data_IF_313044472156
#
_entry.id   IF_313044472156
#
_cell.length_a   1.000
_cell.length_b   1.000
_cell.length_c   1.000
_cell.angle_alpha   90.00
_cell.angle_beta   90.00
_cell.angle_gamma   90.00
#
_symmetry.space_group_name_H-M   'P 1'
#
loop_
_entity.id
_entity.type
_entity.pdbx_description
1 polymer ?
#
# COMPACT_ATOMS: atom_id res chain seq x y z
N UNK A 1 6.58 -14.19 27.37
CA UNK A 1 6.45 -15.20 26.13
C UNK A 1 6.23 -15.02 24.73
N UNK A 2 7.52 -14.80 23.70
CA UNK A 2 6.74 -14.18 22.94
C UNK A 2 5.57 -15.13 22.33
N UNK A 3 4.02 -14.63 21.68
CA UNK A 3 3.26 -15.71 21.08
C UNK A 3 3.68 -16.58 19.82
N UNK A 4 3.33 -17.59 19.80
CA UNK A 4 4.09 -18.85 18.74
C UNK A 4 3.45 -18.37 17.17
N UNK A 5 2.95 -17.21 17.06
CA UNK A 5 2.52 -16.69 16.24
C UNK A 5 3.27 -16.15 14.58
N UNK A 6 3.09 -17.16 13.55
CA UNK A 6 3.68 -15.97 12.30
C UNK A 6 3.03 -14.67 11.68
N UNK A 7 3.85 -13.53 11.40
CA UNK A 7 2.79 -12.70 11.53
C UNK A 7 3.15 -12.28 9.57
N UNK A 8 2.47 -12.87 8.73
CA UNK A 8 2.43 -12.49 7.34
C UNK A 8 1.55 -10.70 7.13
N UNK A 9 2.40 -10.28 6.69
CA UNK A 9 1.93 -9.14 5.87
C UNK A 9 1.55 -8.68 4.51
N UNK A 10 0.19 -8.63 4.24
CA UNK A 10 0.14 -7.95 2.85
C UNK A 10 -0.23 -6.58 2.53
N UNK A 11 0.44 -6.20 1.69
CA UNK A 11 0.09 -4.54 1.28
C UNK A 11 -0.42 -4.42 0.00
N UNK A 12 -1.51 -3.76 -0.55
CA UNK A 12 -1.69 -3.20 -2.00
C UNK A 12 -1.56 -2.37 -1.77
N UNK A 13 -1.25 -1.45 -3.00
CA UNK A 13 -1.15 -0.24 -3.20
C UNK A 13 -1.98 0.06 -4.96
N UNK A 14 -2.16 1.19 -5.38
CA UNK A 14 -2.54 1.69 -6.29
C UNK A 14 -2.01 2.63 -7.34
N UNK A 15 -2.00 2.83 -8.14
CA UNK A 15 -0.85 4.32 -9.10
C UNK A 15 -1.45 5.09 -8.16
N UNK A 16 -2.13 5.61 -8.01
CA UNK A 16 -2.56 6.95 -7.36
C UNK A 16 -3.65 7.66 -6.70
N UNK A 17 -3.18 8.29 -5.44
CA UNK A 17 -4.72 8.91 -4.71
C UNK A 17 -5.78 8.78 -5.64
N UNK A 18 -5.84 9.58 -6.38
CA UNK A 18 -7.13 10.00 -7.36
C UNK A 18 -7.92 8.58 -7.49
N UNK A 19 -7.21 7.20 -7.71
CA UNK A 19 -7.79 6.45 -8.44
C UNK A 19 -8.77 5.99 -7.19
N UNK A 20 -7.95 5.74 -6.20
CA UNK A 20 -8.84 5.43 -4.57
C UNK A 20 -9.69 6.35 -4.40
N UNK A 21 -10.02 8.00 -4.60
CA UNK A 21 -10.98 8.81 -4.83
C UNK A 21 -12.38 8.81 -5.63
N UNK A 22 -11.71 8.14 -6.56
CA UNK A 22 -12.72 7.34 -7.90
C UNK A 22 -13.60 6.28 -7.32
N UNK A 23 -13.04 5.24 -6.51
CA UNK A 23 -13.58 4.07 -5.77
C UNK A 23 -14.09 4.30 -5.24
N UNK A 24 -13.97 5.34 -4.28
CA UNK A 24 -14.73 6.04 -3.08
C UNK A 24 -16.33 6.36 -3.82
N UNK A 25 -16.50 7.40 -4.60
CA UNK A 25 -16.66 8.21 -5.31
C UNK A 25 -17.84 7.36 -6.31
N UNK A 26 -17.31 5.74 -6.60
CA UNK A 26 -18.20 4.83 -7.45
C UNK A 26 -19.28 4.05 -6.35
N UNK A 27 -18.78 3.98 -5.19
CA UNK A 27 -19.14 2.98 -4.04
C UNK A 27 -20.14 3.79 -4.22
N UNK A 28 -20.07 4.82 -3.04
CA UNK A 28 -21.04 6.01 -2.85
C UNK A 28 -21.98 5.93 -3.81
N UNK A 29 -21.74 6.30 -5.40
CA UNK A 29 -23.40 6.09 -6.21
C UNK A 29 -23.96 4.71 -6.15
N UNK A 30 -23.11 3.69 -5.83
CA UNK A 30 -23.96 2.45 -5.80
C UNK A 30 -24.48 2.15 -4.05
N UNK A 31 -24.36 2.90 -3.76
CA UNK A 31 -25.34 3.00 -2.06
C UNK A 31 -24.35 3.01 -0.66
N UNK A 32 -22.70 2.72 -1.08
CA UNK A 32 -22.19 2.52 0.12
C UNK A 32 -21.70 3.48 0.82
N UNK A 33 -20.87 3.42 1.75
CA UNK A 33 -20.51 4.44 2.77
C UNK A 33 -19.31 5.52 1.70
N UNK A 34 -19.55 6.72 2.03
CA UNK A 34 -18.64 7.82 2.22
C UNK A 34 -17.76 7.45 2.99
N UNK A 35 -16.11 8.22 2.57
CA UNK A 35 -15.26 8.41 3.15
C UNK A 35 -14.63 9.71 2.54
N UNK A 36 -14.35 11.00 3.78
CA UNK A 36 -13.67 12.59 3.09
C UNK A 36 -12.82 12.01 2.44
N UNK A 37 -12.43 12.86 1.28
CA UNK A 37 -11.48 13.02 0.20
C UNK A 37 -9.99 13.16 0.99
N UNK A 38 -9.58 14.39 2.35
CA UNK A 38 -8.97 14.41 2.86
C UNK A 38 -8.44 12.98 3.60
N UNK A 39 -9.06 12.36 4.49
CA UNK A 39 -9.16 10.95 4.74
C UNK A 39 -8.33 9.93 3.80
N UNK A 40 -8.83 9.96 2.96
CA UNK A 40 -8.35 9.02 1.62
C UNK A 40 -6.97 9.35 1.38
N UNK A 41 -6.51 10.78 1.03
CA UNK A 41 -5.10 11.30 0.63
C UNK A 41 -4.16 11.10 2.26
N UNK A 42 -4.45 11.31 3.12
CA UNK A 42 -4.03 10.88 4.00
C UNK A 42 -3.71 9.39 4.74
N UNK A 43 -4.60 8.78 4.48
CA UNK A 43 -4.56 7.41 4.40
C UNK A 43 -3.48 6.86 3.41
N UNK A 44 -3.67 7.21 2.13
CA UNK A 44 -3.23 6.78 1.52
C UNK A 44 -1.63 6.79 1.27
N UNK A 45 -1.18 7.59 1.39
CA UNK A 45 0.46 8.12 1.97
C UNK A 45 0.88 7.68 3.31
N UNK A 46 -0.12 7.94 4.01
CA UNK A 46 0.44 6.98 5.55
C UNK A 46 0.45 5.15 5.29
N UNK A 47 -0.54 4.87 4.33
CA UNK A 47 0.20 3.37 4.31
C UNK A 47 1.08 3.08 4.08
N UNK A 48 1.93 3.45 2.65
CA UNK A 48 2.89 3.17 1.86
C UNK A 48 3.82 3.46 3.01
N UNK A 49 4.30 4.93 3.54
CA UNK A 49 5.26 4.87 4.31
C UNK A 49 5.41 3.79 5.26
N UNK A 50 4.48 3.71 6.52
CA UNK A 50 3.94 2.95 7.41
C UNK A 50 4.99 1.35 6.70
N UNK A 51 3.81 0.36 5.66
CA UNK A 51 4.28 -0.52 5.23
C UNK A 51 5.63 -0.64 4.92
N UNK A 52 6.54 0.23 4.29
CA UNK A 52 8.18 0.36 3.98
C UNK A 52 9.02 0.49 4.72
N UNK A 53 8.52 1.52 6.02
CA UNK A 53 9.30 1.92 6.94
C UNK A 53 9.13 1.41 8.62
N UNK A 54 7.91 0.58 8.26
CA UNK A 54 7.53 -0.16 10.12
C UNK A 54 7.39 -1.49 9.72
N UNK A 55 6.19 -1.42 9.07
CA UNK A 55 5.17 -3.03 9.23
C UNK A 55 6.30 -3.78 8.42
N UNK A 56 6.90 -3.91 7.21
CA UNK A 56 7.61 -4.69 6.97
C UNK A 56 8.50 -5.29 7.71
N UNK A 57 9.06 -4.33 8.55
CA UNK A 57 10.47 -5.07 9.87
C UNK A 57 9.96 -5.67 10.87
N UNK A 58 8.35 -5.67 11.02
CA UNK A 58 7.81 -5.96 12.61
C UNK A 58 6.61 -7.99 12.05
N UNK A 59 7.18 -8.18 10.94
CA UNK A 59 6.29 -8.97 10.00
C UNK A 59 7.71 -10.12 9.70
N UNK A 60 6.59 -11.06 10.04
CA UNK A 60 7.76 -12.37 10.00
C UNK A 60 8.00 -12.49 8.14
N UNK A 61 6.91 -12.30 7.18
CA UNK A 61 7.03 -12.05 5.56
C UNK A 61 6.28 -10.86 5.44
N UNK A 62 6.46 -10.51 4.38
CA UNK A 62 5.49 -9.70 3.86
C UNK A 62 5.16 -9.91 2.56
N UNK A 63 4.02 -9.38 1.79
CA UNK A 63 4.30 -9.30 0.28
C UNK A 63 3.72 -8.04 -0.36
N UNK A 64 3.94 -7.54 -1.39
CA UNK A 64 3.56 -6.03 -1.92
C UNK A 64 2.59 -6.65 -3.51
N UNK A 65 1.67 -6.22 -3.06
CA UNK A 65 0.80 -6.31 -4.07
C UNK A 65 0.37 -4.91 -5.34
N UNK A 66 0.29 -5.04 -6.33
CA UNK A 66 -0.15 -3.44 -6.97
C UNK A 66 -1.71 -4.04 -7.44
N UNK A 67 -2.93 -3.74 -6.84
CA UNK A 67 -4.25 -3.87 -6.92
C UNK A 67 -5.05 -2.64 -8.19
N UNK A 68 -4.36 -2.39 -9.27
CA UNK A 68 -4.48 -0.82 -10.19
C UNK A 68 -5.28 -1.52 -11.58
N UNK A 69 -4.94 -3.28 -11.33
CA UNK A 69 -5.98 -3.72 -13.12
C UNK A 69 -7.30 -3.71 -12.35
N UNK A 70 -8.05 -4.24 -13.54
CA UNK A 70 -9.29 -4.24 -13.38
C UNK A 70 -10.02 -6.39 -13.33
N UNK A 71 -8.85 -6.81 -13.58
CA UNK A 71 -9.49 -8.51 -13.49
C UNK A 71 -8.43 -9.19 -12.30
N UNK A 72 -7.08 -8.53 -11.91
CA UNK A 72 -6.52 -9.35 -10.52
C UNK A 72 -5.52 -8.34 -10.00
N UNK A 73 -5.21 -7.88 -8.75
CA UNK A 73 -3.91 -7.95 -8.50
C UNK A 73 -2.87 -8.79 -8.76
N UNK A 74 -1.50 -8.34 -8.67
CA UNK A 74 -0.45 -8.50 -9.43
C UNK A 74 0.59 -8.82 -8.23
N UNK A 75 1.65 -9.81 -7.33
CA UNK A 75 2.46 -9.42 -6.73
C UNK A 75 3.71 -8.73 -8.07
N UNK A 76 4.23 -7.79 -6.48
CA UNK A 76 5.50 -6.82 -6.97
C UNK A 76 6.67 -6.84 -6.44
N UNK A 77 6.55 -7.63 -5.03
CA UNK A 77 7.63 -8.03 -4.19
C UNK A 77 7.12 -8.74 -3.16
N UNK A 78 8.04 -9.77 -2.63
CA UNK A 78 7.97 -10.34 -1.76
C UNK A 78 9.25 -10.44 -0.45
N UNK A 79 9.09 -10.56 0.31
CA UNK A 79 9.97 -10.73 1.62
C UNK A 79 10.60 -10.93 2.85
N UNK A 80 11.44 -10.79 3.23
CA UNK A 80 11.00 -10.82 5.04
C UNK A 80 11.97 -9.70 5.34
N UNK A 81 11.69 -8.54 5.80
CA UNK A 81 12.27 -7.57 6.69
C UNK A 81 12.93 -6.53 4.75
N UNK A 82 14.25 -6.62 5.35
CA UNK A 82 15.34 -5.54 4.11
C UNK A 82 15.77 -7.07 2.63
N UNK A 83 15.39 -8.38 3.11
CA UNK A 83 15.61 -9.25 2.42
C UNK A 83 14.65 -9.35 1.21
N UNK A 84 14.68 -9.32 0.06
CA UNK A 84 13.32 -9.55 -0.56
C UNK A 84 13.73 -9.81 -2.29
N UNK A 85 12.59 -10.69 -2.74
CA UNK A 85 12.59 -10.84 -4.56
C UNK A 85 11.66 -9.71 -5.04
N UNK A 86 12.22 -9.12 -5.94
CA UNK A 86 11.24 -8.58 -7.13
C UNK A 86 10.42 -9.14 -8.08
N UNK A 87 9.63 -9.45 -8.49
CA UNK A 87 8.96 -10.38 -9.10
C UNK A 87 8.29 -9.05 -10.58
N UNK A 88 8.01 -8.03 -10.12
CA UNK A 88 7.51 -6.61 -11.59
C UNK A 88 8.25 -5.45 -11.09
N UNK A 89 9.61 -5.61 -11.55
CA UNK A 89 10.42 -4.16 -11.59
C UNK A 89 9.44 -3.19 -11.70
N UNK A 90 9.05 -2.79 -12.93
CA UNK A 90 8.31 -1.92 -13.44
C UNK A 90 7.03 -1.22 -12.18
N UNK A 91 6.49 -2.29 -11.51
CA UNK A 91 5.57 -1.89 -10.77
C UNK A 91 6.14 -1.69 -8.96
N UNK A 92 7.30 -2.34 -9.11
CA UNK A 92 8.07 -1.32 -7.32
C UNK A 92 8.75 -0.44 -8.21
N UNK A 93 9.20 0.01 -9.21
CA UNK A 93 10.06 1.51 -9.15
C UNK A 93 8.78 2.56 -9.13
N UNK A 94 7.84 1.97 -9.61
CA UNK A 94 6.42 2.48 -9.29
C UNK A 94 5.94 3.11 -8.01
N UNK A 95 6.47 1.75 -7.42
CA UNK A 95 6.56 1.91 -5.87
C UNK A 95 7.00 3.01 -4.95
N UNK A 96 8.46 2.53 -5.57
CA UNK A 96 9.59 3.47 -5.06
C UNK A 96 8.82 5.10 -5.58
N UNK A 97 8.75 5.26 -6.40
CA UNK A 97 8.90 6.76 -6.93
C UNK A 97 7.11 7.15 -6.06
N UNK A 98 6.15 6.68 -5.63
CA UNK A 98 4.71 7.00 -4.73
C UNK A 98 5.45 7.31 -3.68
N UNK A 99 6.57 5.97 -2.65
CA UNK A 99 7.03 6.25 -1.46
C UNK A 99 7.72 7.37 -1.46
N UNK A 100 8.31 8.00 -1.95
CA UNK A 100 9.19 8.87 -1.79
C UNK A 100 8.39 10.46 -2.01
N UNK A 101 7.39 10.52 -3.09
CA UNK A 101 6.61 11.74 -2.38
C UNK A 101 5.24 11.13 -1.36
N UNK A 102 5.13 10.11 -0.95
CA UNK A 102 4.57 9.57 0.50
C UNK A 102 5.26 10.14 1.37
N UNK A 103 6.58 9.95 1.75
CA UNK A 103 7.80 10.77 3.01
C UNK A 103 7.65 12.35 2.69
N UNK A 104 7.84 13.08 1.35
CA UNK A 104 7.71 14.64 1.25
C UNK A 104 6.43 14.98 2.26
N UNK A 105 5.00 14.12 1.55
CA UNK A 105 4.02 14.63 2.22
C UNK A 105 3.43 14.20 3.70
N UNK A 106 4.75 13.73 4.23
CA UNK A 106 4.22 13.25 5.65
C UNK A 106 5.03 13.89 6.17
N UNK A 107 6.21 14.45 5.95
CA UNK A 107 7.14 15.22 6.79
C UNK A 107 6.97 16.83 6.87
N UNK A 108 5.98 16.94 6.19
CA UNK A 108 5.48 18.78 5.59
C UNK A 108 4.23 18.75 7.04
N UNK A 109 3.94 17.65 8.15
CA UNK A 109 2.89 17.82 9.23
C UNK A 109 3.67 17.38 10.31
#
# INVERSE_FOLDING_TARGET
MQKNYRIVLVHSFLQNCATCIARVKNRVKNGGHDVPEADIVRRYYKSITKFWDKYRFMSDEWTLFYNGYDYAPIIVSFGMKDTYETINNEMFDKFKQILNIAREETNDK
#
